data_IF_519598082132
#
_entry.id   IF_519598082132
#
_cell.length_a   1.000
_cell.length_b   1.000
_cell.length_c   1.000
_cell.angle_alpha   90.00
_cell.angle_beta   90.00
_cell.angle_gamma   90.00
#
_symmetry.space_group_name_H-M   'P 1'
#
loop_
_entity.id
_entity.type
_entity.pdbx_description
1 polymer ?
#
# COMPACT_ATOMS: atom_id res chain seq x y z
N UNK A 1 6.52 -17.86 -17.21
CA UNK A 1 6.00 -16.24 -17.02
C UNK A 1 4.88 -15.43 -17.71
N UNK A 2 4.52 -14.20 -17.13
CA UNK A 2 3.50 -13.71 -17.84
C UNK A 2 4.77 -12.72 -18.58
N UNK A 3 3.75 -11.97 -19.32
CA UNK A 3 4.35 -10.85 -20.16
C UNK A 3 3.67 -9.92 -19.79
N UNK A 4 4.89 -9.04 -19.31
CA UNK A 4 4.18 -7.94 -18.71
C UNK A 4 4.43 -6.87 -20.12
N UNK A 5 4.17 -5.11 -20.24
CA UNK A 5 4.56 -4.25 -21.15
C UNK A 5 5.31 -3.27 -20.43
N UNK A 6 6.80 -3.17 -20.39
CA UNK A 6 7.51 -1.95 -19.35
C UNK A 6 7.57 -1.02 -21.00
N UNK A 7 6.86 0.42 -20.46
CA UNK A 7 7.74 1.40 -22.21
C UNK A 7 8.97 1.83 -21.56
N UNK A 8 10.10 1.87 -22.20
CA UNK A 8 11.07 2.29 -22.32
C UNK A 8 11.40 3.61 -23.67
N UNK A 9 10.59 4.38 -23.36
CA UNK A 9 10.59 5.46 -24.36
C UNK A 9 9.87 5.40 -25.99
N UNK A 10 10.10 5.14 -26.60
CA UNK A 10 9.49 4.73 -27.98
C UNK A 10 9.27 2.96 -28.03
N UNK A 11 10.28 2.42 -27.16
CA UNK A 11 10.64 0.96 -27.63
C UNK A 11 9.92 0.18 -26.46
N UNK A 12 8.71 -0.54 -27.10
CA UNK A 12 8.39 -1.69 -26.40
C UNK A 12 8.80 -2.68 -26.10
N UNK A 13 9.89 -3.07 -24.82
CA UNK A 13 10.79 -4.17 -24.60
C UNK A 13 9.83 -5.12 -24.20
N UNK A 14 9.78 -6.45 -24.66
CA UNK A 14 8.84 -7.41 -23.54
C UNK A 14 9.31 -7.92 -22.44
N UNK A 15 8.88 -7.91 -21.75
CA UNK A 15 9.38 -8.04 -20.32
C UNK A 15 8.27 -9.34 -19.90
N UNK A 16 9.30 -9.61 -18.90
CA UNK A 16 8.64 -10.87 -18.29
C UNK A 16 8.46 -10.79 -17.01
N UNK A 17 7.46 -11.18 -15.99
CA UNK A 17 7.69 -11.21 -14.78
C UNK A 17 6.81 -12.51 -14.43
N UNK A 18 7.58 -12.83 -13.02
CA UNK A 18 7.06 -14.40 -12.01
C UNK A 18 6.48 -13.93 -10.92
N UNK A 19 5.21 -14.02 -10.91
CA UNK A 19 4.68 -13.79 -9.20
C UNK A 19 4.00 -12.45 -9.37
N UNK A 20 4.06 -11.70 -10.68
CA UNK A 20 3.21 -10.27 -10.64
C UNK A 20 1.72 -10.28 -10.30
N UNK A 21 0.78 -9.86 -9.33
CA UNK A 21 -0.34 -9.25 -8.64
C UNK A 21 -0.59 -8.28 -8.79
N UNK A 22 -0.41 -6.75 -9.91
CA UNK A 22 -0.71 -5.85 -9.82
C UNK A 22 -2.04 -5.80 -9.84
N UNK A 23 -3.25 -6.43 -10.62
CA UNK A 23 -4.36 -6.73 -10.74
C UNK A 23 -5.01 -8.06 -10.72
N UNK A 24 -4.41 -8.84 -9.98
CA UNK A 24 -5.20 -9.65 -9.57
C UNK A 24 -5.92 -10.38 -8.76
N UNK A 25 -6.87 -11.24 -8.83
CA UNK A 25 -7.87 -11.15 -7.41
C UNK A 25 -7.35 -12.48 -6.68
N UNK A 26 -5.66 -13.43 -7.32
CA UNK A 26 -5.49 -14.02 -6.34
C UNK A 26 -4.51 -13.44 -5.25
N UNK A 27 -4.38 -14.41 -4.77
CA UNK A 27 -3.35 -14.13 -3.58
C UNK A 27 -2.17 -14.47 -3.86
N UNK A 28 -0.92 -14.04 -3.27
CA UNK A 28 0.20 -14.05 -3.74
C UNK A 28 1.46 -15.92 -2.93
N UNK A 29 1.61 -16.30 -4.11
CA UNK A 29 2.23 -17.54 -4.17
C UNK A 29 3.36 -17.40 -2.69
N UNK A 30 3.20 -18.24 -2.00
CA UNK A 30 4.56 -18.59 -0.76
C UNK A 30 4.80 -19.41 -0.83
N UNK A 31 6.81 -19.46 -1.00
CA UNK A 31 7.19 -20.15 -1.23
C UNK A 31 7.66 -20.59 0.50
N UNK A 32 7.40 -21.81 1.14
CA UNK A 32 8.30 -21.74 2.52
C UNK A 32 9.75 -21.75 2.45
N UNK A 33 10.21 -21.11 3.46
CA UNK A 33 11.78 -20.64 3.82
C UNK A 33 12.48 -21.76 3.73
N UNK A 34 11.91 -23.31 3.89
CA UNK A 34 12.51 -24.28 3.94
C UNK A 34 12.97 -25.10 3.16
N UNK A 35 12.28 -25.05 1.82
CA UNK A 35 12.28 -25.35 0.66
C UNK A 35 13.16 -24.54 -0.21
N UNK A 36 13.28 -23.07 -0.23
CA UNK A 36 14.16 -22.47 -0.50
C UNK A 36 15.80 -22.67 0.19
N UNK A 37 16.08 -23.29 0.99
CA UNK A 37 17.53 -23.10 1.35
C UNK A 37 18.04 -24.59 1.54
N UNK A 38 17.44 -25.51 1.31
CA UNK A 38 17.83 -27.11 0.23
C UNK A 38 18.94 -26.45 -0.81
N UNK A 39 17.95 -25.98 -2.40
CA UNK A 39 18.34 -25.31 -3.11
C UNK A 39 19.28 -24.39 -2.73
N UNK A 40 20.84 -24.40 -3.01
CA UNK A 40 21.43 -22.99 -3.21
C UNK A 40 21.04 -21.87 -4.20
N UNK A 41 20.02 -21.62 -4.89
CA UNK A 41 19.15 -21.13 -5.27
C UNK A 41 17.94 -21.99 -5.36
N UNK A 42 16.82 -20.63 -5.21
CA UNK A 42 15.25 -21.44 -5.30
C UNK A 42 14.74 -20.79 -7.14
N UNK A 43 14.85 -19.98 -7.81
CA UNK A 43 14.94 -19.74 -9.01
C UNK A 43 16.33 -19.84 -9.52
N UNK A 44 16.43 -20.44 -10.96
CA UNK A 44 17.53 -20.38 -11.80
C UNK A 44 17.22 -20.61 -13.11
N UNK A 45 17.41 -19.42 -14.13
CA UNK A 45 17.20 -18.83 -15.40
C UNK A 45 18.18 -18.92 -16.32
N UNK A 46 17.77 -19.65 -17.48
CA UNK A 46 19.28 -19.50 -18.16
C UNK A 46 18.25 -18.70 -19.37
N UNK A 47 18.76 -17.81 -20.13
CA UNK A 47 18.28 -16.50 -21.37
C UNK A 47 19.06 -16.72 -22.14
N UNK A 48 18.78 -16.87 -23.66
CA UNK A 48 19.16 -16.70 -24.55
C UNK A 48 18.83 -15.40 -25.14
N UNK A 49 19.94 -14.53 -25.44
CA UNK A 49 19.83 -13.56 -26.39
C UNK A 49 20.01 -14.16 -27.56
N UNK A 50 19.33 -13.95 -28.87
CA UNK A 50 19.62 -14.41 -30.11
C UNK A 50 20.50 -12.83 -30.84
N UNK A 51 21.72 -13.32 -31.16
CA UNK A 51 22.10 -11.94 -31.18
C UNK A 51 21.85 -11.06 -32.66
N UNK A 52 20.96 -12.04 -33.62
CA UNK A 52 20.05 -11.50 -34.27
C UNK A 52 19.38 -10.48 -34.48
N UNK A 53 18.83 -10.57 -33.15
CA UNK A 53 17.58 -9.59 -32.73
C UNK A 53 18.33 -8.56 -31.87
N UNK A 54 19.76 -7.76 -32.73
CA UNK A 54 20.13 -6.02 -32.61
C UNK A 54 18.55 -5.29 -32.61
N UNK A 55 18.18 -4.75 -31.95
CA UNK A 55 17.62 -3.52 -31.83
C UNK A 55 18.73 -2.15 -31.69
N UNK A 56 18.41 -1.72 -33.00
CA UNK A 56 19.49 -0.84 -33.59
C UNK A 56 19.81 0.12 -32.47
N UNK A 57 19.01 0.53 -31.23
CA UNK A 57 19.23 1.30 -30.99
C UNK A 57 20.18 0.99 -29.71
N UNK A 58 20.42 -0.16 -29.22
CA UNK A 58 21.08 -0.72 -28.04
C UNK A 58 22.97 -1.24 -29.32
N UNK A 59 23.90 -0.78 -28.65
CA UNK A 59 25.17 -1.20 -29.19
C UNK A 59 25.40 -2.80 -29.20
N UNK A 60 24.66 -3.41 -27.90
CA UNK A 60 25.02 -5.00 -27.90
C UNK A 60 23.60 -5.26 -27.44
N UNK A 61 23.25 -6.72 -27.55
CA UNK A 61 21.91 -7.44 -26.92
C UNK A 61 22.16 -7.54 -25.52
N UNK A 62 21.23 -6.83 -24.82
CA UNK A 62 21.20 -7.10 -23.38
C UNK A 62 20.26 -7.28 -22.38
N UNK A 63 20.23 -8.05 -21.53
CA UNK A 63 18.74 -8.47 -20.69
C UNK A 63 18.85 -7.39 -19.51
N UNK A 64 17.59 -7.18 -19.06
CA UNK A 64 17.86 -6.73 -17.70
C UNK A 64 16.85 -7.16 -16.67
N UNK A 65 17.10 -7.36 -15.30
CA UNK A 65 16.73 -7.66 -14.64
C UNK A 65 16.22 -7.13 -13.67
N UNK A 66 15.34 -7.12 -12.59
CA UNK A 66 14.67 -6.33 -11.51
C UNK A 66 13.57 -7.13 -10.66
N UNK A 67 14.14 -7.09 -9.47
CA UNK A 67 13.32 -7.78 -7.96
C UNK A 67 12.41 -6.76 -7.45
N UNK A 68 11.18 -7.21 -7.14
CA UNK A 68 10.10 -6.11 -6.96
C UNK A 68 9.55 -6.65 -6.25
N UNK A 69 8.40 -6.01 -5.37
CA UNK A 69 7.27 -6.73 -4.88
C UNK A 69 5.94 -7.14 -5.76
N UNK A 70 5.41 -8.19 -5.69
CA UNK A 70 4.29 -8.62 -6.43
C UNK A 70 3.15 -7.50 -6.90
N UNK A 71 3.17 -6.65 -5.91
CA UNK A 71 2.27 -5.53 -5.90
C UNK A 71 2.43 -4.24 -6.70
N UNK A 72 3.77 -3.80 -6.78
CA UNK A 72 4.18 -2.56 -7.24
C UNK A 72 4.76 -3.01 -8.41
N UNK A 73 4.63 -2.11 -9.57
CA UNK A 73 5.05 -1.64 -11.22
C UNK A 73 6.40 -1.42 -10.33
N UNK A 74 7.15 -2.29 -11.51
CA UNK A 74 8.74 -1.90 -11.57
C UNK A 74 9.43 -1.09 -12.92
N UNK A 75 10.49 -0.28 -12.84
CA UNK A 75 10.82 0.50 -14.00
C UNK A 75 11.88 0.10 -14.49
N UNK A 76 12.33 -0.97 -15.16
CA UNK A 76 13.39 -1.40 -15.54
C UNK A 76 14.78 -0.60 -16.20
N UNK A 77 14.23 0.29 -16.35
CA UNK A 77 15.48 1.51 -16.73
C UNK A 77 16.44 2.08 -16.28
N UNK A 78 15.20 2.24 -14.58
CA UNK A 78 16.06 3.18 -13.73
C UNK A 78 15.98 1.87 -12.18
N UNK A 79 15.37 0.79 -12.15
CA UNK A 79 15.53 0.02 -11.18
C UNK A 79 16.43 -1.26 -11.21
N UNK A 80 15.99 -1.43 -12.70
CA UNK A 80 16.96 -2.77 -13.35
C UNK A 80 18.41 -2.61 -12.87
N UNK A 81 19.05 -4.14 -13.45
CA UNK A 81 20.50 -4.41 -13.78
C UNK A 81 20.37 -4.91 -15.35
N UNK A 82 21.34 -4.17 -15.86
CA UNK A 82 21.53 -4.76 -17.10
C UNK A 82 22.71 -6.21 -17.20
N UNK A 83 22.57 -7.09 -17.59
CA UNK A 83 22.92 -8.41 -18.37
C UNK A 83 23.98 -8.35 -19.25
N UNK A 84 24.86 -9.21 -18.94
CA UNK A 84 25.69 -9.15 -20.37
C UNK A 84 25.32 -10.48 -20.47
N UNK A 85 25.78 -10.84 -21.79
CA UNK A 85 25.70 -12.06 -22.75
C UNK A 85 27.28 -12.98 -22.49
N UNK A 86 27.32 -13.89 -21.95
CA UNK A 86 28.45 -15.15 -21.21
C UNK A 86 28.81 -14.80 -19.76
N UNK A 87 27.78 -14.58 -19.04
CA UNK A 87 27.94 -14.38 -18.01
C UNK A 87 26.68 -15.03 -17.19
N UNK A 88 27.25 -15.30 -16.00
CA UNK A 88 26.52 -16.07 -14.73
C UNK A 88 26.28 -15.66 -13.86
N UNK A 89 25.10 -15.09 -13.63
CA UNK A 89 24.58 -13.96 -12.43
C UNK A 89 24.26 -14.61 -11.02
N UNK A 90 24.70 -14.39 -9.98
CA UNK A 90 23.94 -14.74 -8.75
C UNK A 90 23.08 -13.75 -8.25
N UNK A 91 22.09 -13.48 -7.93
CA UNK A 91 21.77 -12.60 -7.37
C UNK A 91 20.57 -12.88 -5.83
N UNK A 92 21.62 -12.19 -4.78
CA UNK A 92 21.12 -12.75 -3.56
C UNK A 92 20.10 -11.43 -3.28
N UNK A 93 18.79 -11.77 -2.79
CA UNK A 93 17.96 -11.07 -2.18
C UNK A 93 17.13 -10.63 -0.79
N UNK A 94 17.40 -9.57 -0.48
CA UNK A 94 17.26 -9.60 0.96
C UNK A 94 16.13 -9.14 1.09
N UNK A 95 15.16 -8.86 1.88
CA UNK A 95 14.01 -8.56 2.59
C UNK A 95 13.85 -7.34 3.42
N UNK A 96 12.84 -6.33 3.13
CA UNK A 96 12.91 -5.30 4.63
C UNK A 96 11.46 -5.22 4.83
N UNK A 97 10.71 -5.13 6.14
CA UNK A 97 9.51 -4.40 6.16
C UNK A 97 9.43 -3.32 6.59
N UNK A 98 8.84 -2.02 6.13
CA UNK A 98 8.39 -1.02 7.10
C UNK A 98 6.93 -1.00 7.30
N UNK A 99 6.73 -0.68 8.53
CA UNK A 99 5.42 -0.98 9.22
C UNK A 99 4.96 0.55 10.02
N UNK A 100 3.91 1.22 9.25
CA UNK A 100 3.64 2.74 9.43
C UNK A 100 2.44 2.49 10.20
N UNK A 101 2.26 3.30 10.56
CA UNK A 101 0.87 3.51 12.08
C UNK A 101 -0.30 4.33 11.25
N UNK A 102 -2.07 3.74 10.61
CA UNK A 102 -2.75 4.36 10.49
C UNK A 102 -3.25 5.84 10.74
N UNK A 103 -4.07 6.26 10.72
CA UNK A 103 -4.85 7.32 11.26
C UNK A 103 -5.06 7.05 12.66
N UNK A 104 -4.78 7.70 13.57
CA UNK A 104 -4.90 9.39 13.71
C UNK A 104 -3.40 9.56 13.75
N UNK A 105 -2.23 9.10 13.72
CA UNK A 105 -0.92 9.46 13.23
C UNK A 105 -0.48 10.18 12.43
N UNK A 106 0.78 10.68 12.75
CA UNK A 106 1.14 11.92 11.77
C UNK A 106 1.37 10.80 10.50
N UNK A 107 2.33 9.87 9.87
CA UNK A 107 2.26 8.70 9.36
C UNK A 107 0.80 8.11 8.68
N UNK A 108 -0.47 8.61 9.04
CA UNK A 108 -1.63 8.61 8.23
C UNK A 108 -1.97 7.48 7.13
N UNK A 109 -1.21 6.38 7.09
CA UNK A 109 -1.36 5.63 6.44
C UNK A 109 -2.38 4.71 6.07
N UNK A 110 -2.63 3.72 4.79
CA UNK A 110 -3.42 3.00 4.18
C UNK A 110 -3.13 1.31 4.53
N UNK A 111 -4.24 0.71 4.77
CA UNK A 111 -4.07 -0.78 4.31
C UNK A 111 -4.34 -1.01 3.33
N UNK A 112 -3.52 -1.30 1.91
CA UNK A 112 -4.21 -1.32 0.63
C UNK A 112 -4.81 -2.87 0.80
N UNK A 113 -4.32 -3.51 1.43
CA UNK A 113 -4.40 -5.24 1.53
C UNK A 113 -5.87 -5.73 2.16
N UNK A 114 -6.07 -4.78 3.39
CA UNK A 114 -7.47 -4.54 3.72
C UNK A 114 -8.51 -3.91 3.05
N UNK A 115 -8.28 -3.01 2.68
CA UNK A 115 -9.04 -2.27 1.34
C UNK A 115 -9.29 -3.43 0.41
N UNK A 116 -8.41 -3.53 -0.79
CA UNK A 116 -8.64 -4.65 -1.38
C UNK A 116 -9.36 -5.76 -0.88
N UNK A 117 -9.14 -6.72 -0.47
CA UNK A 117 -10.30 -7.43 0.25
C UNK A 117 -11.49 -7.09 0.51
N UNK A 118 -11.77 -5.89 1.11
CA UNK A 118 -12.93 -5.59 1.66
C UNK A 118 -13.76 -4.71 0.42
N UNK A 119 -12.79 -4.74 -0.30
CA UNK A 119 -13.45 -4.46 -2.34
C UNK A 119 -13.69 -5.29 -2.78
N UNK A 120 -14.14 -6.69 -2.47
CA UNK A 120 -14.26 -7.78 -3.42
C UNK A 120 -12.58 -8.28 -4.25
N UNK A 121 -11.35 -7.83 -3.63
CA UNK A 121 -10.56 -8.24 -4.43
C UNK A 121 -10.03 -7.49 -5.40
N UNK A 122 -10.81 -5.99 -5.40
CA UNK A 122 -10.32 -5.21 -6.77
C UNK A 122 -9.98 -3.73 -6.22
N UNK A 123 -8.73 -3.56 -6.89
CA UNK A 123 -8.33 -1.84 -6.76
C UNK A 123 -6.65 -2.38 -6.03
N UNK A 124 -6.28 -0.78 -5.96
CA UNK A 124 -4.56 -1.27 -5.19
C UNK A 124 -4.43 -2.05 -4.27
N UNK A 125 -3.49 -2.63 -4.60
CA UNK A 125 -2.78 -3.35 -3.70
C UNK A 125 -1.50 -3.04 -2.60
N UNK A 126 -0.60 -1.54 -3.07
CA UNK A 126 0.66 -1.29 -3.05
C UNK A 126 -0.17 0.90 -3.28
N UNK A 127 0.92 1.46 -2.42
CA UNK A 127 0.40 3.08 -2.84
C UNK A 127 0.97 3.60 -4.05
N UNK A 128 1.91 2.58 -4.77
CA UNK A 128 2.36 3.20 -6.46
C UNK A 128 1.21 2.49 -7.23
N UNK A 129 0.82 1.47 -6.98
CA UNK A 129 -0.59 0.85 -8.06
C UNK A 129 -1.91 1.81 -7.67
N UNK A 130 -1.89 2.22 -6.50
CA UNK A 130 -3.00 3.65 -6.01
C UNK A 130 -2.48 5.23 -7.02
N UNK A 131 -1.25 5.10 -7.09
CA UNK A 131 -0.94 6.26 -8.06
C UNK A 131 -1.23 6.12 -9.44
N UNK A 132 -0.98 5.06 -9.87
CA UNK A 132 -0.97 4.53 -11.38
C UNK A 132 -2.11 4.94 -12.08
N UNK A 133 -2.83 4.12 -11.29
CA UNK A 133 -4.49 3.78 -11.21
C UNK A 133 -4.65 5.32 -11.24
N UNK A 134 -4.63 6.41 -10.62
CA UNK A 134 -5.54 7.40 -10.10
C UNK A 134 -5.03 8.18 -11.33
N UNK A 135 -3.66 8.46 -11.55
CA UNK A 135 -2.88 8.97 -13.21
C UNK A 135 -3.61 8.59 -14.54
N UNK A 136 -4.10 7.21 -14.46
CA UNK A 136 -4.37 6.78 -15.30
C UNK A 136 -6.06 6.87 -15.53
N UNK A 137 -6.84 7.21 -14.33
CA UNK A 137 -8.26 7.60 -14.39
C UNK A 137 -8.45 9.28 -14.81
N UNK A 138 -7.42 9.62 -14.51
CA UNK A 138 -7.13 11.43 -14.59
C UNK A 138 -6.98 11.75 -16.10
N UNK A 139 -6.00 11.38 -16.28
CA UNK A 139 -5.26 11.64 -17.85
C UNK A 139 -5.90 10.92 -18.91
N UNK A 140 -6.65 9.65 -18.92
CA UNK A 140 -7.17 8.71 -19.79
C UNK A 140 -9.03 8.96 -19.40
N UNK A 141 -9.38 9.96 -19.46
CA UNK A 141 -11.23 10.17 -18.88
C UNK A 141 -12.17 9.50 -19.81
N UNK A 142 -11.40 9.40 -21.16
CA UNK A 142 -12.40 8.54 -22.02
C UNK A 142 -11.64 7.17 -22.24
N UNK A 143 -12.91 6.90 -21.27
CA UNK A 143 -12.74 5.00 -21.30
C UNK A 143 -12.37 3.89 -22.33
N UNK A 144 -12.47 4.83 -23.44
CA UNK A 144 -12.92 3.57 -24.84
C UNK A 144 -11.40 3.14 -25.31
N UNK A 145 -10.28 3.69 -24.74
CA UNK A 145 -9.13 3.49 -25.46
C UNK A 145 -8.16 3.11 -24.17
N UNK A 146 -8.62 1.48 -24.10
CA UNK A 146 -7.74 0.96 -23.46
C UNK A 146 -6.31 0.28 -24.02
N UNK A 147 -5.31 2.10 -23.74
CA UNK A 147 -3.99 1.78 -23.53
C UNK A 147 -3.37 0.53 -22.55
N UNK A 148 -2.44 -0.47 -22.83
CA UNK A 148 -2.10 -1.23 -22.02
C UNK A 148 -1.28 -0.60 -20.94
N UNK A 149 -1.93 -0.89 -19.73
CA UNK A 149 -1.89 -0.05 -18.30
C UNK A 149 -0.28 -0.21 -18.66
N UNK A 150 0.33 1.35 -19.33
CA UNK A 150 1.63 1.45 -19.02
C UNK A 150 2.15 1.98 -17.26
N UNK A 151 3.30 1.54 -17.12
CA UNK A 151 3.87 1.94 -16.17
C UNK A 151 4.18 3.25 -15.96
N UNK A 152 3.86 4.11 -16.31
CA UNK A 152 4.65 5.34 -16.72
C UNK A 152 4.91 6.26 -15.48
N UNK A 153 5.87 6.80 -15.27
CA UNK A 153 6.48 7.95 -14.58
C UNK A 153 5.83 9.22 -15.08
N UNK A 154 4.56 9.31 -14.87
CA UNK A 154 3.80 10.82 -15.21
C UNK A 154 4.52 11.81 -14.43
N UNK A 155 5.02 12.79 -14.92
CA UNK A 155 4.44 13.30 -16.31
C UNK A 155 6.45 13.11 -16.86
N UNK A 156 7.27 12.43 -16.45
CA UNK A 156 8.46 12.58 -17.15
C UNK A 156 8.84 11.65 -18.34
N UNK A 157 8.09 10.51 -18.66
CA UNK A 157 7.98 10.09 -20.00
C UNK A 157 7.43 9.90 -21.40
N UNK A 158 6.15 10.72 -20.83
CA UNK A 158 5.77 11.27 -22.24
C UNK A 158 6.16 12.47 -23.00
N UNK A 159 7.09 12.91 -22.57
CA UNK A 159 7.89 13.71 -23.03
C UNK A 159 8.56 13.25 -23.79
N UNK A 160 8.20 13.44 -25.33
CA UNK A 160 9.16 13.23 -26.58
C UNK A 160 9.89 14.54 -27.24
N UNK A 161 10.93 14.16 -26.69
CA UNK A 161 12.14 15.82 -27.26
C UNK A 161 12.34 16.63 -26.61
N UNK A 162 13.10 17.79 -26.52
CA UNK A 162 14.38 18.32 -25.46
C UNK A 162 13.20 19.41 -24.86
N UNK A 163 12.10 19.41 -24.97
CA UNK A 163 11.11 20.14 -23.66
C UNK A 163 9.84 19.32 -23.33
N UNK A 164 10.21 18.64 -22.35
CA UNK A 164 8.85 18.51 -21.36
C UNK A 164 8.74 19.82 -20.42
N UNK A 165 7.02 19.88 -21.60
CA UNK A 165 6.27 21.42 -20.07
C UNK A 165 5.12 20.29 -20.24
N UNK A 166 5.64 19.85 -18.38
CA UNK A 166 4.92 19.61 -17.50
C UNK A 166 3.75 20.82 -17.67
N UNK A 167 2.24 20.66 -18.22
CA UNK A 167 1.48 22.09 -17.88
C UNK A 167 1.18 22.05 -15.88
N UNK A 168 0.92 23.05 -15.90
CA UNK A 168 0.28 23.21 -14.54
C UNK A 168 -0.61 22.63 -13.67
N UNK A 169 -1.56 22.20 -14.87
CA UNK A 169 -2.74 21.50 -14.69
C UNK A 169 -2.04 19.73 -14.44
N UNK A 170 -1.25 19.19 -15.08
CA UNK A 170 -0.65 18.15 -14.72
C UNK A 170 0.51 17.81 -13.74
N UNK A 171 0.68 18.86 -13.12
CA UNK A 171 1.61 19.11 -11.79
C UNK A 171 0.42 19.02 -10.63
N UNK A 172 -0.49 19.94 -10.97
CA UNK A 172 -1.75 19.60 -9.58
C UNK A 172 -2.48 18.39 -10.43
N UNK A 173 -2.64 17.85 -11.27
CA UNK A 173 -3.13 15.98 -11.08
C UNK A 173 -2.17 15.11 -10.29
N UNK A 174 -0.71 15.43 -10.12
CA UNK A 174 -0.04 14.64 -9.49
C UNK A 174 -0.06 14.69 -8.44
N UNK A 175 0.33 16.13 -7.76
CA UNK A 175 -0.06 16.41 -6.21
C UNK A 175 -1.86 15.99 -5.36
N UNK A 176 -2.36 15.98 -6.42
CA UNK A 176 -3.76 15.17 -5.94
C UNK A 176 -4.02 14.25 -5.61
N UNK A 177 -3.36 12.92 -7.11
CA UNK A 177 -2.96 11.42 -6.74
C UNK A 177 -2.03 11.57 -5.39
N UNK A 178 -0.66 11.86 -5.48
CA UNK A 178 0.05 11.70 -4.04
C UNK A 178 -0.86 12.63 -2.64
N UNK A 179 -1.64 13.39 -3.02
CA UNK A 179 -2.66 13.21 -1.84
C UNK A 179 -3.30 12.04 -1.36
N UNK A 180 -4.19 11.67 -2.42
CA UNK A 180 -5.36 10.73 -2.11
C UNK A 180 -4.58 9.22 -2.07
N UNK A 181 -3.42 9.37 -2.38
CA UNK A 181 -2.86 7.71 -2.55
C UNK A 181 -1.70 8.11 -1.00
N UNK A 182 -2.86 7.76 -0.11
CA UNK A 182 -1.63 7.56 1.17
C UNK A 182 -0.87 6.79 1.63
N UNK A 183 0.53 7.00 2.07
CA UNK A 183 1.50 5.93 2.87
C UNK A 183 0.64 4.51 2.69
N UNK A 184 1.30 3.32 2.10
CA UNK A 184 1.33 1.97 2.77
C UNK A 184 1.47 1.90 3.97
N UNK A 185 0.35 1.62 4.90
CA UNK A 185 0.86 0.75 6.11
C UNK A 185 1.89 -0.40 6.90
N UNK A 186 2.21 -1.08 4.78
CA UNK A 186 3.10 -2.16 4.96
C UNK A 186 3.83 -2.04 3.73
N UNK A 187 4.62 -1.62 3.68
CA UNK A 187 5.98 -1.34 2.82
C UNK A 187 6.85 -3.03 2.90
N UNK A 188 6.67 -3.37 1.52
CA UNK A 188 7.92 -4.44 1.22
C UNK A 188 8.98 -4.20 0.43
N UNK A 189 10.17 -4.03 0.89
CA UNK A 189 11.22 -3.81 -0.05
C UNK A 189 12.21 -4.65 -0.40
N UNK A 190 12.53 -4.69 -1.55
CA UNK A 190 13.49 -5.99 -1.85
C UNK A 190 14.97 -5.37 -1.86
N UNK A 191 16.06 -5.38 -1.42
CA UNK A 191 16.98 -5.36 -1.76
C UNK A 191 17.96 -6.40 -2.32
N UNK A 192 18.90 -6.20 -3.21
CA UNK A 192 19.60 -7.40 -3.84
C UNK A 192 20.72 -6.90 -4.48
N UNK A 193 21.96 -7.93 -4.10
CA UNK A 193 23.22 -7.78 -4.91
C UNK A 193 23.39 -8.93 -5.86
N UNK A 194 24.34 -8.47 -6.97
CA UNK A 194 24.52 -9.15 -8.01
C UNK A 194 26.31 -9.82 -7.96
N UNK A 195 26.24 -11.16 -8.30
CA UNK A 195 28.01 -11.10 -8.34
C UNK A 195 27.45 -11.98 -9.58
N UNK A 196 28.65 -10.88 -10.39
CA UNK A 196 28.85 -11.76 -11.87
C UNK A 196 30.10 -12.62 -11.94
N UNK A 197 29.83 -13.74 -12.66
CA UNK A 197 30.98 -14.60 -12.12
C UNK A 197 31.16 -15.07 -14.29
N UNK A 198 32.31 -15.59 -15.23
CA UNK A 198 32.11 -16.01 -15.99
C UNK A 198 31.89 -17.13 -16.42
N UNK A 199 30.24 -17.30 -17.69
CA UNK A 199 30.07 -18.81 -18.04
C UNK A 199 30.87 -19.62 -18.50
N UNK A 200 31.33 -20.39 -17.23
CA UNK A 200 32.83 -21.03 -17.19
C UNK A 200 33.21 -21.66 -18.58
N UNK A 201 34.24 -21.39 -19.07
CA UNK A 201 34.92 -23.09 -19.87
C UNK A 201 35.19 -24.05 -19.48
N UNK A 202 33.95 -24.82 -18.54
CA UNK A 202 34.27 -26.68 -17.97
C UNK A 202 35.35 -26.71 -19.75
N UNK A 203 36.31 -27.30 -19.06
CA UNK A 203 37.90 -27.69 -19.48
C UNK A 203 37.47 -28.89 -20.80
N UNK A 204 36.15 -29.02 -21.09
CA UNK A 204 35.51 -29.92 -22.55
C UNK A 204 35.25 -29.88 -23.16
N UNK A 205 36.36 -30.37 -24.63
CA UNK A 205 36.26 -30.60 -25.80
C UNK A 205 35.33 -30.43 -26.63
N UNK A 206 35.20 -29.70 -27.96
CA UNK A 206 34.85 -29.21 -28.95
C UNK A 206 33.61 -28.99 -29.04
N UNK A 207 32.58 -28.12 -28.25
CA UNK A 207 31.33 -27.16 -27.84
C UNK A 207 31.48 -26.12 -28.56
N UNK A 208 30.62 -25.62 -29.43
CA UNK A 208 30.66 -24.71 -30.29
C UNK A 208 30.94 -23.17 -29.68
N UNK A 209 31.67 -22.88 -29.82
CA UNK A 209 32.34 -21.69 -28.93
C UNK A 209 31.50 -20.20 -29.17
N UNK A 210 30.82 -20.22 -30.20
CA UNK A 210 29.71 -19.13 -30.40
C UNK A 210 28.59 -19.03 -29.90
N UNK A 211 27.85 -20.55 -29.75
CA UNK A 211 26.55 -20.76 -28.62
C UNK A 211 27.02 -20.63 -27.10
N UNK A 212 27.76 -20.03 -26.56
CA UNK A 212 28.14 -19.60 -25.19
C UNK A 212 27.51 -18.29 -25.01
N UNK A 213 28.32 -17.53 -26.15
CA UNK A 213 28.20 -15.89 -25.35
C UNK A 213 26.92 -15.55 -26.03
N UNK A 214 25.98 -15.92 -26.28
CA UNK A 214 24.44 -15.52 -26.31
C UNK A 214 23.81 -16.14 -24.90
N UNK A 215 24.50 -16.91 -24.02
CA UNK A 215 23.47 -17.58 -23.20
C UNK A 215 23.88 -16.20 -21.69
N UNK A 216 22.82 -16.02 -21.17
CA UNK A 216 22.87 -15.53 -19.54
C UNK A 216 22.53 -16.59 -18.42
N UNK A 217 23.23 -16.93 -17.73
CA UNK A 217 22.55 -17.62 -16.63
C UNK A 217 22.29 -16.73 -15.07
N UNK A 218 21.08 -16.61 -14.85
CA UNK A 218 20.72 -16.36 -13.58
C UNK A 218 19.80 -16.92 -12.85
N UNK A 219 21.08 -17.27 -11.11
CA UNK A 219 20.74 -18.07 -10.20
C UNK A 219 19.80 -17.00 -9.01
N UNK A 220 19.02 -17.09 -8.59
CA UNK A 220 18.22 -15.97 -7.77
C UNK A 220 18.55 -16.79 -6.27
N UNK A 221 18.95 -16.36 -5.48
CA UNK A 221 18.88 -16.87 -3.71
C UNK A 221 18.50 -15.98 -3.05
N UNK A 222 17.86 -16.64 -1.66
CA UNK A 222 17.68 -15.57 -0.49
C UNK A 222 19.19 -15.44 0.01
N UNK A 223 19.24 -14.25 0.65
CA UNK A 223 20.55 -13.73 1.31
C UNK A 223 20.28 -14.05 2.59
N UNK A 224 19.70 -12.98 3.60
CA UNK A 224 18.92 -13.27 4.73
C UNK A 224 17.80 -14.69 5.34
N UNK A 225 17.60 -15.17 6.47
CA UNK A 225 16.78 -15.53 6.12
C UNK A 225 15.46 -15.02 7.50
N UNK A 226 15.65 -13.66 7.47
CA UNK A 226 15.07 -13.10 8.54
C UNK A 226 14.78 -11.94 7.86
N UNK A 227 13.71 -11.26 7.89
CA UNK A 227 12.90 -9.65 7.42
C UNK A 227 13.09 -8.73 8.37
N UNK A 228 13.79 -8.02 8.42
CA UNK A 228 14.57 -6.56 8.76
C UNK A 228 13.00 -5.83 9.16
N UNK A 229 12.30 -5.92 10.46
CA UNK A 229 11.45 -5.35 10.19
C UNK A 229 11.30 -3.67 11.10
N UNK A 230 11.25 -2.59 10.56
CA UNK A 230 11.15 -1.33 10.76
C UNK A 230 9.66 -1.00 11.19
N UNK A 231 9.25 -0.97 12.67
CA UNK A 231 7.94 -0.92 12.67
C UNK A 231 8.16 0.68 13.85
N UNK A 232 7.07 1.49 13.37
CA UNK A 232 6.45 2.43 13.98
C UNK A 232 5.66 2.33 15.05
N UNK A 233 6.22 2.65 16.33
CA UNK A 233 5.49 2.14 17.42
C UNK A 233 4.81 3.26 18.17
N UNK A 234 3.49 3.76 18.44
CA UNK A 234 3.24 4.74 19.35
C UNK A 234 4.38 5.02 20.38
N UNK A 235 4.55 6.52 21.01
CA UNK A 235 5.19 6.59 21.76
C UNK A 235 4.45 6.63 23.04
N UNK A 236 3.09 7.10 23.42
CA UNK A 236 2.43 6.96 24.46
C UNK A 236 1.33 5.51 24.14
N UNK A 237 1.37 4.58 24.55
CA UNK A 237 -0.21 3.68 24.64
C UNK A 237 -0.98 4.78 25.65
N UNK A 238 -2.15 4.13 25.56
CA UNK A 238 -3.31 4.78 26.15
C UNK A 238 -3.21 4.61 28.19
N UNK A 239 -2.82 2.98 28.25
CA UNK A 239 -2.14 2.57 29.28
C UNK A 239 -0.89 3.84 30.16
N UNK A 240 -0.26 3.90 29.59
CA UNK A 240 1.54 4.81 29.57
C UNK A 240 0.51 6.46 29.86
N UNK A 241 -0.17 6.91 29.06
CA UNK A 241 -1.11 8.16 29.42
C UNK A 241 -1.90 8.07 30.68
N UNK A 242 -2.86 7.14 30.59
CA UNK A 242 -3.57 7.07 32.34
C UNK A 242 -2.81 7.14 32.93
N UNK A 243 -1.77 6.35 33.07
CA UNK A 243 -0.73 5.79 34.34
C UNK A 243 0.17 6.88 34.65
N UNK A 244 0.45 8.02 33.49
CA UNK A 244 1.28 9.82 33.77
C UNK A 244 0.08 10.42 34.36
N UNK A 245 -0.82 10.41 34.00
CA UNK A 245 -1.77 11.51 34.49
C UNK A 245 -2.27 10.80 35.44
N UNK A 246 -2.76 10.17 35.94
CA UNK A 246 -3.18 9.59 37.23
C UNK A 246 -2.06 9.37 38.30
N UNK A 247 -1.11 9.14 38.01
CA UNK A 247 0.53 9.46 38.82
C UNK A 247 0.50 10.43 39.06
N UNK A 248 0.69 11.74 37.99
CA UNK A 248 0.21 13.33 38.64
C UNK A 248 -0.45 13.45 39.08
N UNK A 249 -1.85 13.45 39.01
CA UNK A 249 -3.06 13.91 40.05
C UNK A 249 -3.03 13.19 41.29
N UNK A 250 -2.39 12.08 41.36
CA UNK A 250 -2.01 11.00 42.79
C UNK A 250 -1.64 11.82 43.45
N UNK A 251 -0.32 12.48 42.95
CA UNK A 251 1.18 12.94 43.84
C UNK A 251 0.53 14.41 44.01
N UNK A 252 -0.09 15.58 43.19
CA UNK A 252 -0.39 16.74 42.74
C UNK A 252 -1.94 16.75 43.76
N UNK A 253 -2.56 16.04 43.69
CA UNK A 253 -4.08 16.26 44.42
C UNK A 253 -4.38 15.09 45.85
N UNK A 254 -3.56 13.93 46.03
CA UNK A 254 -4.00 12.85 46.70
C UNK A 254 -5.29 12.07 46.24
N UNK A 255 -5.78 12.75 45.15
CA UNK A 255 -6.83 12.31 44.69
C UNK A 255 -6.65 11.05 43.83
N UNK A 256 -7.10 9.79 44.13
CA UNK A 256 -7.34 8.86 42.93
C UNK A 256 -8.91 8.47 42.66
N UNK A 257 -8.48 7.75 41.21
CA UNK A 257 -10.25 7.47 40.39
C UNK A 257 -11.25 6.98 41.38
N UNK A 258 -10.78 6.42 42.90
CA UNK A 258 -12.22 6.29 43.73
C UNK A 258 -12.85 7.36 44.40
N UNK A 259 -11.68 7.99 44.78
CA UNK A 259 -12.47 9.47 45.26
C UNK A 259 -13.14 10.10 44.36
N UNK A 260 -12.55 10.03 43.20
CA UNK A 260 -13.39 10.71 41.69
C UNK A 260 -15.18 9.99 41.45
N UNK A 261 -14.71 8.30 41.80
CA UNK A 261 -15.96 7.90 41.41
C UNK A 261 -17.23 8.32 42.89
N UNK A 262 -16.69 8.70 44.07
CA UNK A 262 -17.28 8.91 45.48
C UNK A 262 -17.77 10.30 45.02
N UNK A 263 -17.20 10.82 44.66
CA UNK A 263 -18.15 12.40 44.25
C UNK A 263 -18.97 12.42 43.68
N UNK A 264 -18.16 11.88 42.38
CA UNK A 264 -19.64 11.82 41.25
C UNK A 264 -20.79 10.94 41.57
N UNK A 265 -20.69 10.18 42.44
CA UNK A 265 -22.04 9.06 43.20
C UNK A 265 -22.24 10.04 44.51
N UNK A 266 -21.96 10.47 44.67
CA UNK A 266 -22.77 11.64 45.95
C UNK A 266 -23.49 12.74 45.12
N UNK A 267 -23.08 13.49 43.89
CA UNK A 267 -23.61 14.79 43.14
C UNK A 267 -24.66 13.95 42.35
N UNK A 268 -24.58 12.59 41.24
CA UNK A 268 -25.41 12.19 41.09
C UNK A 268 -27.14 11.55 41.81
N UNK A 269 -26.33 11.10 43.26
CA UNK A 269 -27.87 10.95 44.40
C UNK A 269 -28.46 12.56 44.57
N UNK A 270 -27.64 13.57 44.79
CA UNK A 270 -28.00 14.65 45.11
C UNK A 270 -29.19 15.44 44.23
N UNK A 271 -28.83 15.21 43.12
CA UNK A 271 -29.34 15.62 41.65
C UNK A 271 -30.42 14.71 41.68
N UNK A 272 -30.73 13.53 41.63
CA UNK A 272 -31.97 12.95 41.66
C UNK A 272 -33.02 13.27 42.65
N UNK A 273 -32.40 13.55 44.31
CA UNK A 273 -33.28 14.44 45.01
C UNK A 273 -33.61 15.62 44.99
N UNK A 274 -33.11 16.42 43.88
CA UNK A 274 -33.21 17.75 43.70
C UNK A 274 -34.14 17.85 42.87
N UNK A 275 -34.31 16.74 41.63
CA UNK A 275 -35.03 16.40 40.31
C UNK A 275 -36.37 15.98 41.06
N UNK A 276 -36.54 15.14 42.36
CA UNK A 276 -37.83 14.62 42.91
C UNK A 276 -38.90 15.72 43.58
N UNK A 277 -37.75 16.59 43.69
CA UNK A 277 -38.31 17.94 44.40
C UNK A 277 -38.46 18.66 43.77
N UNK A 278 -38.19 18.79 42.65
CA UNK A 278 -38.71 19.69 41.33
C UNK A 278 -39.85 19.27 41.24
N UNK A 279 -39.78 17.80 40.69
CA UNK A 279 -41.27 17.09 40.37
C UNK A 279 -41.89 17.13 41.33
N UNK A 280 -42.03 17.21 42.67
CA UNK A 280 -43.42 17.85 43.54
C UNK A 280 -44.01 19.11 43.27
N UNK A 281 -43.28 19.93 43.67
CA UNK A 281 -43.40 21.30 43.52
C UNK A 281 -43.69 21.53 42.07
N UNK A 282 -43.56 20.95 40.89
CA UNK A 282 -44.37 21.22 39.67
C UNK A 282 -45.61 21.07 39.58
N UNK A 283 -45.82 19.34 40.17
CA UNK A 283 -47.43 18.40 40.81
C UNK A 283 -48.36 19.43 41.62
N UNK A 284 -47.53 20.19 42.51
CA UNK A 284 -48.62 20.91 43.32
C UNK A 284 -48.79 22.14 42.19
N UNK A 285 -48.00 23.18 41.86
CA UNK A 285 -48.39 24.13 41.05
C UNK A 285 -49.39 23.53 39.64
N UNK A 286 -49.49 22.64 39.23
CA UNK A 286 -50.93 22.25 38.50
C UNK A 286 -51.96 21.62 39.10
N UNK A 287 -52.00 21.52 40.34
CA UNK A 287 -52.56 21.23 41.41
C UNK A 287 -53.60 22.03 41.62
N UNK A 288 -53.07 23.65 41.48
CA UNK A 288 -54.04 24.87 42.23
C UNK A 288 -54.56 26.12 40.69
N UNK A 289 -54.23 25.21 39.42
CA UNK A 289 -54.99 25.39 38.63
C UNK A 289 -56.84 25.44 38.20
N UNK A 290 -57.75 26.43 39.43
CA UNK A 290 -59.36 25.98 39.51
C UNK A 290 -59.41 25.68 37.65
N UNK A 291 -60.40 24.63 37.39
CA UNK A 291 -60.77 23.96 36.00
C UNK A 291 -61.77 25.36 36.13
N UNK A 292 -61.55 25.85 34.77
CA UNK A 292 -62.46 27.35 34.71
C UNK A 292 -62.01 27.58 33.13
N UNK A 293 -62.23 26.34 32.70
CA UNK A 293 -63.08 26.34 31.16
C UNK A 293 -63.48 25.19 30.77
N UNK A 294 -65.01 25.51 30.56
CA UNK A 294 -65.86 24.64 29.94
C UNK A 294 -65.64 24.73 28.43
N UNK A 295 -65.54 23.24 28.43
CA UNK A 295 -65.81 22.58 27.00
C UNK A 295 -67.00 22.87 26.31
N UNK A 296 -66.50 24.15 25.44
CA UNK A 296 -67.34 24.41 24.28
C UNK A 296 -67.06 23.17 23.26
N UNK A 297 -67.95 22.42 23.39
CA UNK A 297 -68.18 21.19 22.26
C UNK A 297 -68.41 21.76 20.81
N UNK A 298 -67.31 21.92 19.96
CA UNK A 298 -67.66 22.23 18.64
C UNK A 298 -67.51 20.47 17.87
N UNK A 299 -68.99 20.26 16.89
CA UNK A 299 -68.77 18.81 16.33
C UNK A 299 -67.86 18.88 15.05
N UNK A 300 -67.06 18.29 14.97
CA UNK A 300 -67.41 18.27 12.87
C UNK A 300 -66.03 18.24 12.81
N UNK A 301 -65.20 17.12 12.11
CA UNK A 301 -65.06 16.80 10.99
C UNK A 301 -64.46 15.33 10.43
N UNK A 302 -64.94 14.16 9.82
CA UNK A 302 -64.10 13.17 9.66
C UNK A 302 -63.89 13.85 8.44
N UNK A 303 -62.05 13.53 8.01
CA UNK A 303 -61.80 13.46 6.97
C UNK A 303 -61.13 11.96 6.78
N UNK A 304 -61.87 11.03 5.56
CA UNK A 304 -61.65 10.14 4.83
C UNK A 304 -60.12 10.49 4.22
N UNK A 305 -59.36 9.32 3.89
CA UNK A 305 -58.59 8.90 2.56
C UNK A 305 -57.57 8.17 3.59
N UNK A 306 -57.71 7.05 2.57
CA UNK A 306 -57.26 6.58 1.42
C UNK A 306 -56.16 6.12 1.28
#
# INVERSE_FOLDING_TARGET
MKPVFSPVGYLFLPCYSKNLLINSTYESDKIPLRLAYQANSFSSYDLNIEASEEIYFLDKPTAFVAVHSPFVPVKLPYQGKQLKPGYKYHIIIRMEEDKLLPSPYKTNCTDYEILWKENKRQGPRSQEMCKELCLHDRFEPNKNISLPFHMLEYPLELCFGAKCMTSSKDEEILERCKRDCKPSCRNLKYTFTIHETLLGNSKKENIDYDSQKDKIQVDISLGDRQVVVQRHVPEYTTGYLFSYIGGLMGCWLGVSIWAFAGIAENTFLRAIQWMEHIKRHFKESFAEQPTVFSIRQNNGLIIKDS
#
